data_IF_265662001778
#
_entry.id   IF_265662001778
#
_cell.length_a   1.000
_cell.length_b   1.000
_cell.length_c   1.000
_cell.angle_alpha   90.00
_cell.angle_beta   90.00
_cell.angle_gamma   90.00
#
_symmetry.space_group_name_H-M   'P 1'
#
loop_
_entity.id
_entity.type
_entity.pdbx_description
1 polymer ?
#
# COMPACT_ATOMS: atom_id res chain seq x y z
N UNK A 1 29.08 10.97 1.51
CA UNK A 1 28.36 10.89 2.47
C UNK A 1 27.47 10.02 2.61
N UNK A 2 27.58 8.50 3.34
CA UNK A 2 26.75 7.70 3.27
C UNK A 2 25.50 7.63 4.02
N UNK A 3 24.79 7.66 2.25
CA UNK A 3 23.37 7.65 2.46
C UNK A 3 22.68 7.04 3.60
N UNK A 4 22.07 7.30 4.68
CA UNK A 4 21.83 6.86 5.28
C UNK A 4 21.03 5.70 5.29
N UNK A 5 21.75 4.21 5.38
CA UNK A 5 20.75 3.15 5.01
C UNK A 5 19.27 2.66 5.56
N UNK A 6 18.97 3.29 6.88
CA UNK A 6 17.65 2.65 7.04
C UNK A 6 16.53 3.14 6.35
N UNK A 7 16.55 4.30 5.55
CA UNK A 7 15.51 5.02 4.89
C UNK A 7 15.11 3.71 3.66
N UNK A 8 16.30 3.45 3.27
CA UNK A 8 15.75 2.49 1.91
C UNK A 8 16.11 0.86 2.11
N UNK A 9 16.46 0.31 3.38
CA UNK A 9 16.59 -0.76 3.42
C UNK A 9 16.79 -1.09 5.48
N UNK A 10 15.55 -0.30 6.37
CA UNK A 10 15.43 -0.71 7.82
C UNK A 10 15.56 -1.77 7.86
N UNK A 11 15.17 -3.17 7.47
CA UNK A 11 15.13 -4.17 7.73
C UNK A 11 16.25 -5.07 8.19
N UNK A 12 17.67 -4.77 8.15
CA UNK A 12 18.74 -4.77 8.54
C UNK A 12 18.68 -4.72 10.13
N UNK A 13 18.39 -3.39 10.30
CA UNK A 13 17.89 -3.02 11.82
C UNK A 13 16.92 -3.57 12.75
N UNK A 14 15.37 -3.56 11.75
CA UNK A 14 14.29 -3.94 12.32
C UNK A 14 13.59 -5.18 11.93
N UNK A 15 13.31 -5.94 12.56
CA UNK A 15 12.53 -6.86 11.81
C UNK A 15 11.46 -8.06 13.18
N UNK A 16 11.21 -8.71 12.86
CA UNK A 16 10.14 -9.62 13.95
C UNK A 16 9.00 -8.95 14.45
N UNK A 17 8.78 -8.95 15.85
CA UNK A 17 7.85 -8.02 16.57
C UNK A 17 7.94 -6.76 16.20
N UNK A 18 9.73 -5.99 16.56
CA UNK A 18 9.44 -5.19 16.49
C UNK A 18 8.73 -4.11 14.70
N UNK A 19 9.21 -4.79 14.10
CA UNK A 19 8.56 -4.36 12.78
C UNK A 19 7.16 -4.50 12.55
N UNK A 20 6.58 -5.97 13.34
CA UNK A 20 5.21 -6.10 12.77
C UNK A 20 3.96 -4.93 13.63
N UNK A 21 4.44 -4.19 15.32
CA UNK A 21 3.94 -3.95 15.96
C UNK A 21 4.15 -2.14 15.48
N UNK A 22 5.29 -1.73 14.93
CA UNK A 22 5.31 -0.57 14.09
C UNK A 22 4.10 -0.10 13.07
N UNK A 23 4.65 -1.40 11.87
CA UNK A 23 4.02 -1.59 10.44
C UNK A 23 2.42 -1.55 11.23
N UNK A 24 1.48 -2.34 12.03
CA UNK A 24 0.08 -2.35 12.35
C UNK A 24 -0.26 -1.33 13.22
N UNK A 25 0.47 -0.39 14.04
CA UNK A 25 0.33 0.56 14.61
C UNK A 25 0.05 1.77 13.56
N UNK A 26 1.34 1.98 12.57
CA UNK A 26 1.15 2.94 11.38
C UNK A 26 -0.07 2.66 10.56
N UNK A 27 0.03 1.40 10.02
CA UNK A 27 -1.46 1.12 9.16
C UNK A 27 -2.89 1.69 9.72
N UNK A 28 -3.01 1.22 10.99
CA UNK A 28 -3.67 1.61 12.20
C UNK A 28 -4.25 3.16 11.68
N UNK A 29 -3.30 3.91 12.54
CA UNK A 29 -3.53 5.42 12.20
C UNK A 29 -3.85 5.45 10.92
N UNK A 30 -2.98 5.19 9.83
CA UNK A 30 -3.71 5.57 8.42
C UNK A 30 -4.54 5.57 8.26
N UNK A 31 -5.34 4.30 8.49
CA UNK A 31 -6.40 3.64 8.30
C UNK A 31 -8.00 4.66 9.51
N UNK A 32 -7.35 5.15 10.27
CA UNK A 32 -8.37 5.91 11.12
C UNK A 32 -8.04 7.35 10.31
N UNK A 33 -7.27 7.62 9.99
CA UNK A 33 -7.21 9.53 9.10
C UNK A 33 -8.00 8.50 8.00
N UNK A 34 -8.06 8.16 6.89
CA UNK A 34 -8.77 7.55 5.88
C UNK A 34 -10.00 7.63 6.19
N UNK A 35 -10.59 6.79 6.99
CA UNK A 35 -12.12 6.81 7.60
C UNK A 35 -12.85 8.43 7.52
N UNK A 36 -11.54 9.41 8.25
CA UNK A 36 -12.10 10.53 8.37
C UNK A 36 -12.83 11.83 6.71
N UNK A 37 -11.88 10.86 6.09
CA UNK A 37 -11.16 11.51 4.56
C UNK A 37 -11.37 10.90 2.92
N UNK A 38 -12.26 9.34 3.18
CA UNK A 38 -12.64 8.53 2.75
C UNK A 38 -11.48 8.49 1.84
N UNK A 39 -10.18 7.88 2.22
CA UNK A 39 -8.96 7.39 1.51
C UNK A 39 -9.39 6.27 1.96
N UNK A 40 -9.42 5.13 0.56
CA UNK A 40 -9.02 3.88 0.35
C UNK A 40 -7.80 3.73 0.60
N UNK A 41 -7.02 2.44 1.43
CA UNK A 41 -6.06 1.61 0.70
C UNK A 41 -6.27 0.28 0.12
N UNK A 42 -7.17 0.54 -1.06
CA UNK A 42 -7.69 -0.86 -2.03
C UNK A 42 -7.29 -1.54 -2.36
N UNK A 43 -5.66 -2.01 -2.30
CA UNK A 43 -4.89 -2.87 -2.92
C UNK A 43 -3.52 -2.64 -2.44
N UNK A 44 -2.81 -3.73 -2.65
CA UNK A 44 -1.15 -3.68 -2.29
C UNK A 44 -0.77 -2.37 -2.20
N UNK A 45 -0.77 -1.57 -3.29
CA UNK A 45 -0.16 -0.23 -3.80
C UNK A 45 -1.12 0.63 -4.27
N UNK A 46 -2.39 0.31 -3.86
CA UNK A 46 -3.26 1.44 -4.68
C UNK A 46 -3.76 2.15 -3.50
N UNK A 47 -4.05 3.28 -4.01
CA UNK A 47 -4.66 4.39 -2.37
C UNK A 47 -5.39 5.32 -3.93
N UNK A 48 -7.13 4.78 -3.20
CA UNK A 48 -8.17 5.80 -3.34
C UNK A 48 -8.69 6.89 -3.38
N UNK A 49 -9.12 7.94 -3.26
CA UNK A 49 -10.00 9.05 -2.24
C UNK A 49 -10.91 9.14 -3.06
N UNK A 50 -12.64 9.75 -2.06
CA UNK A 50 -13.98 10.18 -2.15
C UNK A 50 -14.66 9.17 -2.53
N UNK A 51 -14.77 7.86 -2.38
CA UNK A 51 -15.77 6.97 -1.99
C UNK A 51 -16.33 6.93 -1.00
N UNK A 52 -17.53 6.64 -0.34
CA UNK A 52 -18.05 7.04 1.02
C UNK A 52 -18.16 5.58 0.86
N UNK A 53 -17.90 4.94 2.35
CA UNK A 53 -18.17 4.08 2.59
C UNK A 53 -18.09 3.31 4.29
N UNK A 54 -18.87 2.18 4.71
CA UNK A 54 -18.86 1.79 6.14
C UNK A 54 -16.86 2.24 6.62
N UNK A 55 -16.78 2.37 7.39
CA UNK A 55 -15.14 2.37 8.29
C UNK A 55 -14.80 1.16 8.12
N UNK A 56 -16.09 0.24 8.10
CA UNK A 56 -15.13 -1.51 8.99
C UNK A 56 -14.56 -2.25 7.08
N UNK A 57 -15.15 -0.89 6.38
CA UNK A 57 -14.68 -1.64 4.94
C UNK A 57 -12.90 -0.91 4.74
N UNK A 58 -12.51 0.33 5.08
CA UNK A 58 -11.64 0.52 5.30
C UNK A 58 -10.36 -0.25 6.38
N UNK A 59 -10.42 -0.55 7.09
CA UNK A 59 -10.24 -1.21 7.81
C UNK A 59 -9.70 -2.92 7.29
N UNK A 60 -11.00 -3.59 6.67
CA UNK A 60 -10.87 -4.62 6.35
C UNK A 60 -9.94 -5.04 4.50
N UNK A 61 -10.31 -3.38 4.08
CA UNK A 61 -9.18 -3.00 2.86
C UNK A 61 -7.63 -3.11 3.22
N UNK A 62 -7.49 -2.68 4.08
CA UNK A 62 -5.96 -2.03 5.13
C UNK A 62 -5.27 -3.37 5.65
N UNK A 63 -6.60 -4.39 6.10
CA UNK A 63 -6.19 -5.56 6.58
C UNK A 63 -5.48 -6.76 5.42
N UNK A 64 -6.21 -6.63 4.56
CA UNK A 64 -6.12 -7.86 3.29
C UNK A 64 -5.24 -7.39 2.24
N UNK A 65 -5.05 -5.89 1.98
CA UNK A 65 -3.47 -5.27 1.92
C UNK A 65 -2.44 -5.18 1.62
N UNK A 66 -2.24 -6.42 3.58
CA UNK A 66 -1.04 -6.07 3.73
C UNK A 66 -0.91 -7.69 4.40
N UNK A 67 -2.16 -8.70 4.87
CA UNK A 67 -1.86 -9.59 5.17
C UNK A 67 -2.12 -10.48 4.32
N UNK A 68 -2.88 -10.38 2.88
CA UNK A 68 -2.36 -10.66 1.53
C UNK A 68 -1.21 -11.28 0.79
N UNK A 69 -0.54 -9.89 0.24
CA UNK A 69 0.48 -9.61 0.06
C UNK A 69 1.71 -10.56 0.81
N UNK A 70 1.68 -10.48 2.34
CA UNK A 70 3.05 -10.62 3.78
C UNK A 70 2.63 -12.73 3.44
N UNK A 71 1.35 -13.04 3.26
CA UNK A 71 1.09 -14.45 3.47
C UNK A 71 1.73 -15.33 1.72
N UNK A 72 1.38 -14.81 1.30
CA UNK A 72 2.14 -14.79 -0.52
C UNK A 72 3.93 -14.44 -0.86
N UNK A 73 4.43 -13.70 0.07
CA UNK A 73 4.99 -13.41 0.02
C UNK A 73 6.20 -14.20 1.41
N UNK A 74 5.66 -14.66 1.97
CA UNK A 74 6.31 -16.27 2.80
C UNK A 74 6.09 -17.32 2.55
N UNK A 75 5.10 -17.22 1.65
CA UNK A 75 5.15 -18.82 0.79
C UNK A 75 6.06 -18.88 -0.46
N UNK A 76 6.26 -17.97 -0.99
CA UNK A 76 7.49 -18.19 -2.19
C UNK A 76 8.30 -17.72 -1.27
N UNK A 77 8.65 -17.12 -0.48
CA UNK A 77 10.13 -17.64 0.99
C UNK A 77 10.51 -18.74 1.07
N UNK A 78 9.58 -19.52 1.75
CA UNK A 78 9.19 -21.21 1.54
C UNK A 78 9.64 -21.95 0.94
N UNK A 79 9.64 -21.33 -0.51
CA UNK A 79 10.17 -22.20 -1.88
C UNK A 79 11.50 -21.59 -1.99
N UNK A 80 11.63 -20.30 -2.24
CA UNK A 80 12.34 -20.12 -2.86
C UNK A 80 14.17 -19.50 -1.81
N UNK A 81 13.63 -19.21 -0.33
CA UNK A 81 14.79 -19.31 0.63
C UNK A 81 15.86 -19.68 0.54
N UNK A 82 16.77 -19.71 0.51
CA UNK A 82 18.25 -20.87 0.81
C UNK A 82 18.32 -20.97 2.58
N UNK A 83 17.70 -20.34 3.69
CA UNK A 83 18.04 -20.52 4.91
C UNK A 83 16.10 -20.50 5.70
N UNK A 84 15.92 -21.57 6.68
CA UNK A 84 14.61 -21.41 7.82
C UNK A 84 14.36 -19.78 7.90
N UNK A 85 12.84 -19.41 7.65
CA UNK A 85 12.18 -17.98 7.27
C UNK A 85 11.32 -18.16 9.01
N UNK A 86 11.07 -17.06 9.21
CA UNK A 86 10.35 -16.71 10.47
C UNK A 86 9.28 -16.20 10.00
N UNK A 87 8.01 -16.37 10.14
CA UNK A 87 6.87 -15.56 9.83
C UNK A 87 6.82 -13.92 10.32
N UNK A 88 7.12 -14.30 11.81
CA UNK A 88 7.15 -12.62 12.32
C UNK A 88 8.02 -11.92 11.20
N UNK A 89 8.97 -11.85 10.98
CA UNK A 89 9.78 -11.59 10.67
C UNK A 89 9.18 -10.78 8.73
N UNK A 90 9.08 -12.12 8.33
CA UNK A 90 8.18 -11.18 7.09
C UNK A 90 7.11 -10.67 7.32
N UNK A 91 5.93 -11.18 7.99
CA UNK A 91 4.35 -10.42 8.32
C UNK A 91 4.91 -8.64 8.88
N UNK A 92 6.28 -8.85 9.90
CA UNK A 92 6.77 -7.95 9.98
C UNK A 92 7.23 -6.64 9.18
N UNK A 93 7.97 -7.48 8.17
CA UNK A 93 8.91 -6.40 7.86
C UNK A 93 8.06 -5.78 6.21
N UNK A 94 7.15 -6.30 5.80
CA UNK A 94 6.35 -6.22 5.22
C UNK A 94 5.47 -5.16 5.35
N UNK A 95 4.65 -5.31 6.66
CA UNK A 95 3.77 -4.24 7.49
C UNK A 95 4.83 -3.48 7.52
N UNK A 96 5.85 -2.77 7.65
CA UNK A 96 6.67 -1.72 8.54
C UNK A 96 6.90 -1.61 6.51
N UNK A 97 6.99 -1.88 5.92
CA UNK A 97 7.53 -1.30 3.98
C UNK A 97 6.11 -0.98 4.02
N UNK A 98 4.75 -1.06 4.32
CA UNK A 98 3.64 -0.52 3.85
C UNK A 98 4.07 1.23 4.27
N UNK A 99 4.54 1.57 5.27
CA UNK A 99 4.49 3.04 5.75
C UNK A 99 4.68 4.13 5.03
N UNK A 100 5.24 4.15 3.92
CA UNK A 100 5.71 5.61 3.23
C UNK A 100 4.13 5.59 2.64
N UNK A 101 3.58 4.39 2.00
CA UNK A 101 2.01 4.44 1.06
C UNK A 101 1.24 4.87 2.28
N UNK A 102 1.25 4.46 3.97
CA UNK A 102 0.46 5.12 4.72
C UNK A 102 0.10 6.60 4.64
N UNK A 103 1.44 7.12 4.45
CA UNK A 103 1.90 8.65 4.15
C UNK A 103 0.79 9.55 3.43
N UNK A 104 -0.11 8.88 2.58
CA UNK A 104 -0.55 9.58 1.15
C UNK A 104 -1.94 9.65 1.81
N UNK A 105 -2.58 9.08 2.71
CA UNK A 105 -3.74 9.37 3.45
C UNK A 105 -3.81 10.85 3.59
N UNK A 106 -2.91 11.82 3.95
CA UNK A 106 -3.26 13.51 3.60
C UNK A 106 -3.84 13.72 3.29
N UNK A 107 -3.54 12.84 1.38
CA UNK A 107 -4.04 13.48 0.35
C UNK A 107 -5.27 13.68 -0.32
N UNK A 108 -5.76 12.94 0.69
CA UNK A 108 -7.61 12.64 1.03
C UNK A 108 -8.26 14.24 1.74
N UNK A 109 -7.43 15.04 1.96
CA UNK A 109 -7.58 16.59 2.89
C UNK A 109 -7.80 17.26 1.82
N UNK A 110 -7.22 17.49 0.35
CA UNK A 110 -6.95 18.04 -0.13
C UNK A 110 -8.50 18.28 -1.39
N UNK A 111 -9.02 19.21 -1.40
CA UNK A 111 -10.29 19.07 -1.65
C UNK A 111 -10.09 19.09 -3.75
N UNK A 112 -9.02 19.32 -3.95
CA UNK A 112 -8.99 18.80 -6.00
C UNK A 112 -9.56 17.02 -5.40
N UNK A 113 -8.86 16.12 -4.60
CA UNK A 113 -8.76 15.23 -4.96
C UNK A 113 -10.26 14.66 -4.35
N UNK A 114 -10.73 15.14 -3.34
CA UNK A 114 -12.35 14.86 -3.19
C UNK A 114 -13.25 15.32 -4.36
N UNK A 115 -13.21 16.50 -5.02
CA UNK A 115 -13.71 16.76 -6.70
C UNK A 115 -13.59 16.09 -7.40
N UNK A 116 -12.72 15.63 -7.63
CA UNK A 116 -11.83 14.74 -8.64
C UNK A 116 -12.76 13.14 -8.27
N UNK A 117 -12.77 13.24 -7.69
CA UNK A 117 -13.84 11.47 -6.95
C UNK A 117 -15.66 11.65 -7.75
N UNK A 118 -16.05 12.81 -7.51
CA UNK A 118 -17.41 13.39 -7.64
C UNK A 118 -17.90 14.14 -8.74
N UNK A 119 -16.93 14.39 -9.52
CA UNK A 119 -16.79 15.55 -11.28
C UNK A 119 -17.80 14.72 -11.76
N UNK A 120 -18.89 14.87 -11.96
CA UNK A 120 -19.95 14.78 -13.09
C UNK A 120 -19.65 15.82 -14.30
N UNK A 121 -19.27 15.37 -15.22
CA UNK A 121 -19.02 16.64 -16.56
C UNK A 121 -20.26 16.24 -17.65
N UNK A 122 -20.30 17.26 -18.25
CA UNK A 122 -21.34 17.12 -19.45
C UNK A 122 -20.45 17.39 -21.03
N UNK A 123 -19.71 17.67 -20.54
CA UNK A 123 -18.87 18.02 -21.95
C UNK A 123 -16.91 17.89 -21.47
N UNK A 124 -16.24 17.75 -23.00
CA UNK A 124 -15.04 17.30 -22.56
C UNK A 124 -14.44 18.56 -22.35
N UNK A 125 -15.08 19.98 -22.63
CA UNK A 125 -14.55 21.28 -22.71
C UNK A 125 -14.68 21.63 -21.01
N UNK A 126 -15.81 20.91 -20.42
CA UNK A 126 -16.12 21.84 -18.64
C UNK A 126 -14.66 20.58 -18.26
N UNK A 127 -14.61 19.37 -18.61
CA UNK A 127 -13.55 18.88 -17.76
C UNK A 127 -12.37 19.29 -18.25
N UNK A 128 -11.83 19.66 -19.17
CA UNK A 128 -10.44 20.35 -18.86
C UNK A 128 -10.52 21.56 -18.21
N UNK A 129 -11.85 22.24 -18.64
CA UNK A 129 -11.34 23.77 -18.20
C UNK A 129 -11.11 23.58 -16.28
N UNK A 130 -12.22 22.35 -16.01
CA UNK A 130 -12.28 21.56 -14.28
C UNK A 130 -10.76 21.58 -14.11
N UNK A 131 -9.88 20.42 -15.26
CA UNK A 131 -9.21 19.71 -14.67
C UNK A 131 -8.00 20.68 -14.23
N UNK A 132 -7.91 21.83 -15.50
CA UNK A 132 -6.79 23.07 -15.51
C UNK A 132 -6.64 23.64 -13.95
N UNK A 133 -7.84 23.98 -13.06
CA UNK A 133 -8.43 24.65 -12.21
C UNK A 133 -7.68 23.70 -11.34
N UNK A 134 -8.18 22.52 -11.07
CA UNK A 134 -7.14 21.67 -9.90
C UNK A 134 -5.77 21.48 -10.23
N UNK A 135 -5.26 21.74 -11.18
CA UNK A 135 -4.28 20.99 -11.31
C UNK A 135 -2.83 21.16 -10.54
N UNK A 136 -3.14 22.90 -10.21
CA UNK A 136 -2.07 22.86 -8.79
C UNK A 136 -2.05 22.27 -8.08
N UNK A 137 -3.04 21.51 -7.61
CA UNK A 137 -3.51 20.77 -6.68
C UNK A 137 -3.05 19.44 -6.51
N UNK A 138 -3.54 19.20 -7.56
CA UNK A 138 -3.36 17.46 -8.01
C UNK A 138 -1.79 17.32 -8.69
N UNK A 139 -1.04 17.90 -9.43
CA UNK A 139 0.20 17.53 -9.57
C UNK A 139 1.04 17.48 -8.34
N UNK A 140 1.11 18.08 -6.94
CA UNK A 140 1.88 17.40 -5.83
C UNK A 140 1.59 16.59 -5.67
N UNK A 141 -0.27 16.14 -4.87
CA UNK A 141 -0.62 14.94 -4.60
C UNK A 141 0.11 14.06 -5.76
N UNK A 142 -0.21 13.66 -6.48
CA UNK A 142 0.46 13.06 -7.66
C UNK A 142 1.95 12.08 -7.47
N UNK A 143 2.33 13.60 -7.54
CA UNK A 143 4.10 13.13 -6.71
C UNK A 143 4.21 12.60 -5.56
N UNK A 144 3.23 13.18 -4.73
CA UNK A 144 3.90 12.63 -3.61
C UNK A 144 3.02 10.82 -3.41
N UNK A 145 2.60 10.47 -4.08
CA UNK A 145 1.56 9.20 -4.52
C UNK A 145 2.66 8.02 -4.99
N UNK A 146 2.99 8.74 -6.32
CA UNK A 146 4.21 8.29 -7.00
C UNK A 146 5.43 7.80 -6.49
N UNK A 147 5.72 8.76 -5.28
CA UNK A 147 7.24 8.93 -4.56
C UNK A 147 6.69 7.90 -3.42
N UNK A 148 5.80 7.81 -2.78
CA UNK A 148 5.69 6.99 -1.80
C UNK A 148 5.30 5.31 -2.17
N UNK A 149 4.78 5.38 -3.22
CA UNK A 149 4.73 3.64 -3.82
C UNK A 149 6.10 3.13 -4.56
N UNK A 150 6.90 4.83 -5.21
CA UNK A 150 8.62 4.07 -5.20
C UNK A 150 8.89 3.55 -4.45
N UNK A 151 8.91 4.24 -3.15
CA UNK A 151 9.46 4.14 -1.92
C UNK A 151 8.85 2.72 -1.11
N UNK A 152 7.54 2.44 -0.77
CA UNK A 152 6.68 1.66 -0.81
C UNK A 152 7.36 -0.32 -1.48
N UNK A 153 7.24 -0.10 -2.80
CA UNK A 153 8.30 -1.18 -3.58
C UNK A 153 9.42 -1.11 -3.47
N UNK A 154 10.52 -0.39 -3.20
CA UNK A 154 11.60 -0.83 -2.95
C UNK A 154 11.92 -0.95 -1.21
N UNK A 155 11.21 -0.75 -0.51
CA UNK A 155 10.83 -1.63 0.80
C UNK A 155 10.56 -2.63 0.91
N UNK A 156 9.34 -3.52 0.20
CA UNK A 156 8.38 -3.97 -0.19
C UNK A 156 9.77 -5.46 -0.53
N UNK A 157 10.74 -4.83 -2.13
CA UNK A 157 11.66 -5.85 -2.50
C UNK A 157 13.05 -6.29 -0.98
N UNK A 158 13.26 -5.14 -0.35
CA UNK A 158 14.23 -4.91 0.87
C UNK A 158 13.90 -5.83 2.07
N UNK A 159 12.14 -5.77 2.59
CA UNK A 159 11.99 -6.81 3.19
C UNK A 159 11.70 -8.40 2.83
N UNK A 160 11.40 -8.07 1.61
CA UNK A 160 11.07 -9.97 1.30
C UNK A 160 12.89 -10.85 1.06
N UNK A 161 13.93 -10.05 0.45
CA UNK A 161 14.88 -10.38 0.04
C UNK A 161 15.87 -10.51 1.70
N UNK A 162 15.79 -9.63 2.90
CA UNK A 162 16.52 -9.84 4.07
C UNK A 162 15.72 -10.61 4.59
N UNK A 163 14.31 -10.70 4.63
CA UNK A 163 13.52 -11.74 5.90
C UNK A 163 13.49 -12.69 5.28
N UNK A 164 13.56 -12.92 4.28
CA UNK A 164 13.56 -14.48 3.06
C UNK A 164 14.63 -14.83 2.91
N UNK A 165 15.72 -14.48 2.99
CA UNK A 165 17.09 -14.94 2.29
C UNK A 165 17.41 -14.98 0.84
N UNK A 166 16.37 -14.43 0.14
CA UNK A 166 16.55 -14.71 -1.13
C UNK A 166 17.57 -13.87 -1.74
N UNK A 167 17.90 -13.89 -3.34
CA UNK A 167 19.17 -13.35 -3.61
C UNK A 167 19.12 -13.20 -5.22
N UNK A 168 20.00 -12.98 -5.33
CA UNK A 168 20.23 -12.46 -7.66
C UNK A 168 18.75 -12.27 -8.36
N UNK A 169 19.03 -12.99 -9.17
CA UNK A 169 17.47 -12.63 -9.97
C UNK A 169 16.38 -13.71 -10.18
N UNK A 170 16.76 -14.91 -8.90
CA UNK A 170 15.09 -15.65 -7.97
C UNK A 170 14.82 -14.46 -7.39
N UNK A 171 15.19 -13.98 -6.55
CA UNK A 171 14.89 -12.89 -5.55
C UNK A 171 13.78 -12.05 -6.22
N UNK A 172 14.75 -11.02 -7.70
CA UNK A 172 14.08 -10.14 -8.57
C UNK A 172 12.56 -10.74 -9.06
N UNK A 173 12.89 -12.06 -10.06
CA UNK A 173 11.63 -12.46 -10.39
C UNK A 173 10.68 -12.98 -9.64
N UNK A 174 10.82 -13.65 -8.62
CA UNK A 174 9.60 -14.24 -7.71
C UNK A 174 9.15 -12.79 -6.78
N UNK A 175 10.02 -12.43 -5.98
CA UNK A 175 9.17 -10.72 -6.20
C UNK A 175 8.34 -10.06 -7.16
N UNK A 176 8.64 -9.11 -7.86
CA UNK A 176 7.89 -9.36 -9.38
C UNK A 176 6.76 -10.36 -9.77
N UNK A 177 6.96 -11.49 -10.12
CA UNK A 177 5.81 -12.57 -9.72
C UNK A 177 4.68 -12.37 -8.54
N UNK A 178 4.73 -12.45 -7.74
CA UNK A 178 4.06 -12.28 -6.25
C UNK A 178 3.41 -10.84 -5.97
N UNK A 179 4.15 -10.05 -6.08
CA UNK A 179 3.81 -8.42 -6.36
C UNK A 179 2.40 -8.72 -7.06
N UNK A 180 2.78 -9.34 -8.71
CA UNK A 180 1.63 -8.95 -9.47
C UNK A 180 0.47 -10.26 -8.80
N UNK A 181 0.80 -10.89 -8.28
CA UNK A 181 -0.32 -12.22 -7.86
C UNK A 181 -1.41 -11.20 -6.50
N UNK A 182 -0.50 -10.64 -5.63
CA UNK A 182 -1.09 -9.76 -4.48
C UNK A 182 -1.94 -8.96 -5.07
N UNK A 183 -1.62 -8.15 -5.88
CA UNK A 183 -2.31 -6.93 -6.36
C UNK A 183 -3.61 -7.54 -7.18
N UNK A 184 -3.95 -8.30 -7.90
CA UNK A 184 -4.69 -9.29 -8.69
C UNK A 184 -5.71 -9.77 -7.56
N UNK A 185 -4.97 -10.64 -6.68
CA UNK A 185 -5.86 -11.23 -4.99
C UNK A 185 -6.29 -10.22 -4.34
N UNK A 186 -6.01 -9.21 -3.88
CA UNK A 186 -6.21 -8.22 -3.27
C UNK A 186 -7.14 -7.45 -3.47
N UNK A 187 -7.39 -7.09 -4.94
CA UNK A 187 -8.21 -6.21 -5.63
C UNK A 187 -9.71 -7.35 -6.01
N UNK A 188 -9.53 -8.78 -6.23
CA UNK A 188 -11.13 -9.36 -6.11
C UNK A 188 -11.13 -9.66 -4.76
N UNK A 189 -10.58 -9.85 -3.72
CA UNK A 189 -10.73 -9.66 -2.40
C UNK A 189 -11.33 -8.57 -1.63
N UNK A 190 -11.16 -7.50 -1.90
CA UNK A 190 -11.82 -6.31 -1.68
C UNK A 190 -13.02 -6.02 -2.14
N UNK A 191 -12.97 -6.25 -3.97
CA UNK A 191 -14.23 -6.40 -4.38
C UNK A 191 -15.27 -7.31 -3.79
N UNK A 192 -14.66 -8.65 -3.29
CA UNK A 192 -16.16 -9.40 -3.00
C UNK A 192 -16.67 -9.12 -1.27
N UNK A 193 -15.05 -8.57 -0.73
CA UNK A 193 -15.98 -8.06 0.61
C UNK A 193 -17.25 -6.41 0.09
N UNK A 194 -16.45 -5.65 -0.64
CA UNK A 194 -17.94 -4.90 -0.85
C UNK A 194 -18.95 -5.07 -1.41
N UNK A 195 -19.31 -6.23 -2.09
CA UNK A 195 -20.58 -6.73 -2.09
C UNK A 195 -21.46 -7.54 -1.40
N UNK A 196 -20.36 -7.97 -1.02
CA UNK A 196 -20.94 -8.85 0.99
C UNK A 196 -21.37 -7.91 1.70
N UNK A 197 -20.53 -6.83 2.02
CA UNK A 197 -21.38 -5.47 2.97
C UNK A 197 -22.60 -4.92 2.30
N UNK A 198 -22.81 -5.02 1.36
CA UNK A 198 -23.83 -4.33 0.35
C UNK A 198 -24.66 -5.07 0.62
N UNK A 199 -24.97 -6.27 0.24
CA UNK A 199 -26.18 -7.54 0.54
C UNK A 199 -26.43 -7.74 1.63
N UNK A 200 -25.61 -7.49 2.78
CA UNK A 200 -26.09 -7.95 4.16
C UNK A 200 -26.37 -6.16 5.22
#
# INVERSE_FOLDING_TARGET
MKMKTWLYNPFEYVAGWKALLTGLAGMAAATYVGTLNHTHFDGVLDVHTGMQTKAALHYLESLVSWLLPALLFYIAGRIFSSSAIRAVDVFGTMALARLPLMLTVFVGFIPAMQEMASLEVSSVKEATARLMELLPWLLPAILLLVVAEIWTVTLLYHAYRVSCNVKGQRGVVSFVAVLLLAEIFSKVSIYGLYRWMQGA
#
